data_IF_065801216869
#
_entry.id   IF_065801216869
#
_cell.length_a   1.000
_cell.length_b   1.000
_cell.length_c   1.000
_cell.angle_alpha   90.00
_cell.angle_beta   90.00
_cell.angle_gamma   90.00
#
_symmetry.space_group_name_H-M   'P 1'
#
loop_
_entity.id
_entity.type
_entity.pdbx_description
1 polymer ?
#
# COMPACT_ATOMS: atom_id res chain seq x y z
N UNK A 1 0.09 -5.52 40.87
CA UNK A 1 0.48 -5.70 39.13
C UNK A 1 0.56 -6.40 38.89
N UNK A 2 -0.44 -7.13 37.64
CA UNK A 2 -0.59 -7.77 37.24
C UNK A 2 0.04 -7.41 35.33
N UNK A 3 1.10 -8.28 35.21
CA UNK A 3 1.61 -7.88 33.72
C UNK A 3 0.72 -8.59 32.83
N UNK A 4 -0.58 -7.87 32.38
CA UNK A 4 -1.50 -8.70 31.38
C UNK A 4 -0.73 -8.40 29.92
N UNK A 5 -0.81 -9.71 29.02
CA UNK A 5 -0.37 -10.45 28.46
C UNK A 5 -0.05 -9.16 26.96
N UNK A 6 1.42 -9.24 26.58
CA UNK A 6 1.60 -8.45 25.32
C UNK A 6 0.69 -9.21 24.19
N UNK A 7 0.11 -8.53 23.57
CA UNK A 7 -1.03 -8.84 22.79
C UNK A 7 -0.03 -8.80 21.22
N UNK A 8 0.03 -9.56 20.31
CA UNK A 8 0.62 -9.35 18.99
C UNK A 8 -0.59 -8.89 17.54
N UNK A 9 0.03 -8.40 16.76
CA UNK A 9 -0.86 -8.75 15.52
C UNK A 9 0.01 -8.41 14.21
N UNK A 10 -0.29 -9.53 13.81
CA UNK A 10 -0.07 -10.15 12.23
C UNK A 10 0.22 -8.37 11.18
N UNK A 11 1.35 -7.81 11.17
CA UNK A 11 1.79 -6.37 10.64
C UNK A 11 3.01 -6.70 9.76
N UNK A 12 3.84 -5.62 8.67
CA UNK A 12 4.93 -5.80 8.42
C UNK A 12 6.13 -4.79 9.15
N UNK A 13 6.99 -5.93 9.34
CA UNK A 13 7.85 -5.33 10.43
C UNK A 13 9.29 -5.70 9.01
N UNK A 14 10.45 -4.89 8.99
CA UNK A 14 11.51 -4.54 8.31
C UNK A 14 11.17 -5.50 7.23
N UNK A 15 10.19 -4.48 6.15
CA UNK A 15 9.95 -5.30 4.40
C UNK A 15 8.75 -6.43 4.44
N UNK A 16 8.98 -7.55 5.90
CA UNK A 16 8.21 -9.06 5.99
C UNK A 16 7.20 -8.85 6.76
N UNK A 17 6.54 -10.11 6.19
CA UNK A 17 5.39 -9.80 7.80
C UNK A 17 5.80 -9.99 9.15
N UNK A 18 5.26 -10.06 9.99
CA UNK A 18 5.49 -10.54 11.16
C UNK A 18 4.39 -9.78 12.64
N UNK A 19 4.77 -9.64 14.12
CA UNK A 19 4.39 -9.70 14.92
C UNK A 19 5.04 -8.58 15.32
N UNK A 20 3.67 -7.53 15.56
CA UNK A 20 3.91 -6.44 16.27
C UNK A 20 3.31 -6.46 17.14
N UNK A 21 4.02 -5.75 18.22
CA UNK A 21 3.87 -5.62 20.09
C UNK A 21 2.57 -4.68 19.85
N UNK A 22 1.45 -5.02 20.33
CA UNK A 22 0.01 -3.78 20.67
C UNK A 22 0.60 -3.06 22.43
N UNK A 23 0.22 -2.29 22.91
CA UNK A 23 0.04 -1.69 23.84
C UNK A 23 -1.53 -1.55 24.32
N UNK A 24 -2.15 -1.89 25.74
CA UNK A 24 -3.35 -1.90 26.22
C UNK A 24 -3.77 -0.79 25.47
N UNK A 25 -4.02 0.69 25.82
CA UNK A 25 -4.31 2.00 25.30
C UNK A 25 -4.83 2.10 23.84
N UNK A 26 -4.37 1.10 23.08
CA UNK A 26 -4.78 1.26 21.54
C UNK A 26 -6.11 0.60 21.44
N UNK A 27 -6.29 -0.91 22.22
CA UNK A 27 -7.25 -1.00 22.08
C UNK A 27 -8.93 -0.40 22.96
N UNK A 28 -9.67 -0.51 22.82
CA UNK A 28 -11.13 0.57 23.14
C UNK A 28 -11.09 -0.28 24.62
N UNK A 29 -11.99 0.32 25.59
CA UNK A 29 -12.29 0.11 26.74
C UNK A 29 -13.56 -0.89 26.45
N UNK A 30 -13.74 -1.78 27.03
CA UNK A 30 -15.08 -3.22 27.07
C UNK A 30 -16.26 -1.44 27.71
N UNK A 31 -17.03 -2.08 26.68
CA UNK A 31 -18.41 -1.17 26.78
C UNK A 31 -19.05 -2.10 28.09
N UNK A 32 -19.93 -1.72 28.79
CA UNK A 32 -20.69 -2.32 30.00
C UNK A 32 -21.58 -3.09 29.35
N UNK A 33 -22.21 -4.38 29.74
CA UNK A 33 -23.16 -4.91 29.16
C UNK A 33 -22.40 -5.98 28.49
N UNK A 34 -23.39 -7.36 27.23
CA UNK A 34 -23.07 -7.85 26.23
C UNK A 34 -22.82 -7.20 25.02
N UNK A 35 -21.85 -6.18 24.72
CA UNK A 35 -21.44 -5.02 23.69
C UNK A 35 -19.42 -5.33 23.89
N UNK A 36 -19.77 -5.42 22.75
CA UNK A 36 -18.46 -5.08 22.07
C UNK A 36 -17.67 -4.21 21.36
N UNK A 37 -16.62 -3.50 21.62
CA UNK A 37 -16.51 -2.62 21.21
C UNK A 37 -15.47 -2.33 20.08
N UNK A 38 -15.70 -1.94 18.69
CA UNK A 38 -14.27 -1.79 17.55
C UNK A 38 -14.33 -0.56 17.22
N UNK A 39 -12.77 -0.76 17.47
CA UNK A 39 -12.04 0.60 17.22
C UNK A 39 -11.35 0.96 16.18
N UNK A 40 -12.09 1.82 15.05
CA UNK A 40 -11.81 1.64 13.93
C UNK A 40 -10.28 3.14 13.54
N UNK A 41 -9.13 3.07 13.53
CA UNK A 41 -8.43 4.14 13.71
C UNK A 41 -7.98 4.25 12.16
N UNK A 42 -8.10 5.73 11.66
CA UNK A 42 -7.41 6.62 10.30
C UNK A 42 -6.38 6.70 10.09
N UNK A 43 -5.66 6.63 9.11
CA UNK A 43 -4.75 7.38 8.77
C UNK A 43 -3.99 8.37 9.05
N UNK A 44 -2.90 8.37 9.90
CA UNK A 44 -2.48 10.03 9.82
C UNK A 44 -1.74 10.37 8.79
N UNK A 45 -1.99 11.74 8.02
CA UNK A 45 -1.39 11.96 6.72
C UNK A 45 0.60 12.72 7.27
N UNK A 46 1.49 12.58 6.74
CA UNK A 46 2.70 12.86 7.42
C UNK A 46 2.88 13.97 7.62
N UNK A 47 1.48 15.32 7.68
CA UNK A 47 1.27 16.57 7.66
C UNK A 47 0.43 17.15 8.52
N UNK A 48 -0.05 17.28 9.68
CA UNK A 48 -1.43 17.57 10.64
C UNK A 48 -1.57 18.60 10.30
N UNK A 49 -0.74 19.42 9.35
CA UNK A 49 -0.93 21.20 9.53
C UNK A 49 -1.95 21.32 8.15
N UNK A 50 -2.56 20.68 7.14
CA UNK A 50 -2.96 20.72 6.19
C UNK A 50 -4.28 19.77 5.68
N UNK A 51 -5.59 20.22 6.15
CA UNK A 51 -6.46 19.07 6.00
C UNK A 51 -6.64 18.91 4.27
N UNK A 52 -5.80 19.22 3.34
CA UNK A 52 -5.70 18.74 2.22
C UNK A 52 -5.02 17.44 1.61
N UNK A 53 -4.18 16.39 2.77
CA UNK A 53 -4.31 15.35 2.40
C UNK A 53 -5.17 14.27 3.35
N UNK A 54 -5.96 14.50 3.72
CA UNK A 54 -6.77 13.54 4.73
C UNK A 54 -6.59 12.24 4.13
N UNK A 55 -6.81 10.99 5.20
CA UNK A 55 -6.56 9.88 5.12
C UNK A 55 -8.03 9.41 6.29
N UNK A 56 -8.58 10.91 6.87
CA UNK A 56 -9.84 10.64 7.77
C UNK A 56 -11.06 10.49 6.43
N UNK A 57 -12.35 10.08 7.01
CA UNK A 57 -13.38 9.48 6.23
C UNK A 57 -14.42 9.42 7.24
N UNK A 58 -15.46 8.47 6.37
CA UNK A 58 -17.13 8.42 7.30
C UNK A 58 -16.97 7.38 8.17
N UNK A 59 -17.24 7.20 9.42
CA UNK A 59 -17.01 6.24 10.40
C UNK A 59 -18.11 5.26 9.56
N UNK A 60 -17.15 4.13 9.62
CA UNK A 60 -17.98 3.25 8.85
C UNK A 60 -19.37 1.83 9.69
N UNK A 61 -20.03 1.04 8.92
CA UNK A 61 -20.65 0.62 9.03
C UNK A 61 -19.91 -0.79 9.72
N UNK A 62 -20.59 -1.45 10.84
CA UNK A 62 -19.79 -2.77 11.62
C UNK A 62 -20.64 -3.87 11.83
N UNK A 63 -20.34 -5.08 11.20
CA UNK A 63 -21.19 -6.06 11.65
C UNK A 63 -20.09 -7.29 11.85
N UNK A 64 -20.93 -7.62 13.50
CA UNK A 64 -19.66 -8.83 14.37
C UNK A 64 -20.74 -10.51 14.11
N UNK A 65 -19.94 -11.47 13.89
CA UNK A 65 -20.63 -13.10 13.90
C UNK A 65 -19.56 -13.62 14.39
N UNK A 66 -20.53 -14.98 15.36
CA UNK A 66 -19.65 -16.03 15.55
C UNK A 66 -18.95 -17.18 14.52
N UNK A 67 -18.57 -17.83 14.87
CA UNK A 67 -18.28 -19.21 13.90
C UNK A 67 -19.29 -19.72 13.44
N UNK A 68 -20.18 -19.75 13.43
CA UNK A 68 -21.25 -20.22 12.54
C UNK A 68 -21.72 -19.26 11.88
N UNK A 69 -21.22 -18.31 11.39
CA UNK A 69 -21.70 -16.65 10.72
C UNK A 69 -22.85 -16.45 10.99
N UNK A 70 -23.60 -16.48 11.84
CA UNK A 70 -24.80 -15.68 12.79
C UNK A 70 -24.39 -14.44 13.07
N UNK A 71 -25.02 -13.25 12.43
CA UNK A 71 -24.44 -11.80 13.34
C UNK A 71 -25.22 -12.10 14.47
N UNK A 72 -24.21 -11.91 15.30
CA UNK A 72 -23.87 -11.68 16.89
C UNK A 72 -24.36 -10.07 16.88
N UNK A 73 -24.28 -9.00 16.03
CA UNK A 73 -24.45 -7.46 16.29
C UNK A 73 -24.45 -7.07 14.89
N UNK A 74 -25.00 -5.94 14.84
CA UNK A 74 -24.66 -4.57 13.44
C UNK A 74 -25.05 -3.34 13.65
N UNK A 75 -24.13 -2.43 13.47
CA UNK A 75 -24.05 -0.82 14.37
C UNK A 75 -23.86 -0.37 12.79
N UNK A 76 -24.93 0.22 12.36
CA UNK A 76 -24.91 1.40 11.40
C UNK A 76 -24.00 2.60 11.47
N UNK A 77 -22.99 3.17 10.43
CA UNK A 77 -22.42 4.66 10.69
C UNK A 77 -23.83 5.58 11.20
N UNK A 78 -22.76 6.32 12.00
CA UNK A 78 -23.56 7.45 12.68
C UNK A 78 -23.46 9.23 11.86
N UNK A 79 -22.97 8.72 10.58
CA UNK A 79 -22.67 9.93 9.46
C UNK A 79 -21.36 10.95 9.77
N UNK A 80 -20.64 10.25 11.15
CA UNK A 80 -19.63 11.07 11.70
C UNK A 80 -18.48 10.99 10.56
N UNK A 81 -17.70 11.93 10.97
CA UNK A 81 -16.17 11.60 10.13
C UNK A 81 -15.02 11.48 11.51
N UNK A 82 -14.01 10.56 11.00
CA UNK A 82 -13.04 10.20 12.08
C UNK A 82 -12.12 11.25 11.37
N UNK A 83 -11.22 11.95 11.89
CA UNK A 83 -10.25 12.83 11.70
C UNK A 83 -8.90 12.21 11.13
N UNK A 84 -8.02 12.68 10.69
CA UNK A 84 -6.62 12.19 10.32
C UNK A 84 -5.82 11.63 11.60
N UNK A 85 -5.47 11.10 11.34
CA UNK A 85 -5.06 9.71 12.47
C UNK A 85 -5.84 9.49 14.10
N UNK A 86 -6.87 9.89 13.74
CA UNK A 86 -7.65 9.63 14.98
C UNK A 86 -8.17 8.61 15.34
N UNK A 87 -9.57 8.02 15.81
CA UNK A 87 -10.16 6.87 15.69
C UNK A 87 -12.00 7.29 16.39
N UNK A 88 -12.69 6.17 15.71
CA UNK A 88 -13.71 6.07 16.40
C UNK A 88 -13.99 5.01 17.14
N UNK A 89 -14.82 4.92 18.61
CA UNK A 89 -14.87 3.45 19.09
C UNK A 89 -16.35 3.14 19.10
N UNK A 90 -16.67 2.40 17.94
CA UNK A 90 -18.19 2.06 17.95
C UNK A 90 -18.42 0.50 19.26
N UNK A 91 -19.68 0.94 19.48
CA UNK A 91 -20.67 -0.27 20.44
C UNK A 91 -21.53 -1.04 19.51
N UNK A 92 -20.80 -2.06 19.61
CA UNK A 92 -22.07 -3.13 18.80
C UNK A 92 -22.66 -3.92 19.83
N UNK A 93 -24.04 -3.47 19.89
CA UNK A 93 -24.89 -4.63 20.89
C UNK A 93 -25.06 -5.76 20.11
N UNK A 94 -24.59 -6.84 21.51
CA UNK A 94 -24.85 -8.39 21.24
C UNK A 94 -26.14 -9.26 21.32
N UNK A 95 -27.00 -7.82 21.91
CA UNK A 95 -28.03 -8.49 23.13
C UNK A 95 -28.17 -9.08 23.81
N UNK A 96 -28.61 -10.54 24.33
CA UNK A 96 -27.95 -11.47 25.20
C UNK A 96 -26.77 -12.35 25.06
N UNK A 97 -26.11 -12.27 24.19
CA UNK A 97 -24.67 -13.14 23.57
C UNK A 97 -23.97 -12.42 24.50
N UNK A 98 -22.86 -13.18 25.13
CA UNK A 98 -21.59 -12.81 25.23
C UNK A 98 -20.76 -13.72 24.70
N UNK A 99 -20.90 -14.11 23.31
CA UNK A 99 -20.18 -14.80 22.45
C UNK A 99 -19.11 -13.90 21.95
N UNK A 100 -17.57 -14.28 21.77
CA UNK A 100 -16.78 -13.43 21.28
C UNK A 100 -16.47 -13.50 19.42
N UNK A 101 -16.51 -12.42 18.90
CA UNK A 101 -16.45 -12.36 17.06
C UNK A 101 -15.43 -13.28 16.90
N UNK A 102 -15.73 -13.81 15.92
CA UNK A 102 -15.13 -14.90 15.17
C UNK A 102 -14.63 -13.99 13.74
N UNK A 103 -15.74 -12.94 13.25
CA UNK A 103 -15.29 -12.59 12.12
C UNK A 103 -15.87 -10.98 12.00
N UNK A 104 -15.51 -10.15 11.33
CA UNK A 104 -15.96 -8.69 11.61
C UNK A 104 -16.16 -8.46 10.03
N UNK A 105 -17.11 -7.57 9.83
CA UNK A 105 -17.33 -6.78 8.31
C UNK A 105 -16.99 -5.33 8.86
N UNK A 106 -16.21 -4.69 8.07
CA UNK A 106 -16.16 -2.94 7.97
C UNK A 106 -16.75 -2.49 6.20
N UNK A 107 -18.11 -1.93 6.59
CA UNK A 107 -18.66 -1.35 5.47
C UNK A 107 -18.55 0.16 5.12
N UNK A 108 -18.32 0.83 4.24
CA UNK A 108 -17.70 1.96 3.99
C UNK A 108 -19.62 3.01 4.48
N UNK A 109 -19.25 3.77 5.19
CA UNK A 109 -20.59 4.55 6.29
C UNK A 109 -21.25 5.92 5.07
N UNK A 110 -20.50 6.13 4.04
CA UNK A 110 -20.61 6.91 3.22
C UNK A 110 -19.78 7.55 2.27
N UNK A 111 -19.69 8.75 1.06
CA UNK A 111 -19.17 8.71 0.19
C UNK A 111 -18.04 9.74 1.09
N UNK A 112 -17.27 9.57 1.86
CA UNK A 112 -15.93 9.82 2.50
C UNK A 112 -15.39 8.93 2.16
N UNK A 113 -14.23 8.69 1.31
CA UNK A 113 -13.30 7.82 1.75
C UNK A 113 -12.42 7.66 2.83
N UNK A 114 -12.58 6.82 3.77
CA UNK A 114 -11.75 6.36 4.60
C UNK A 114 -10.34 5.41 4.21
N UNK A 115 -9.00 5.61 4.41
CA UNK A 115 -8.00 4.83 4.79
C UNK A 115 -7.98 4.46 6.13
N UNK A 116 -7.94 2.99 6.55
CA UNK A 116 -7.88 2.62 7.56
C UNK A 116 -6.80 2.10 8.31
N UNK A 117 -6.17 2.62 9.11
CA UNK A 117 -4.78 1.80 9.43
C UNK A 117 -4.50 0.90 10.41
N UNK A 118 -5.69 1.26 11.83
CA UNK A 118 -6.08 -0.59 12.00
C UNK A 118 -7.27 -0.38 12.55
N UNK A 119 -7.64 -1.64 12.86
CA UNK A 119 -9.12 -2.06 13.33
C UNK A 119 -8.71 -2.66 14.79
N UNK A 120 -9.44 -2.29 16.15
CA UNK A 120 -8.97 -2.90 17.47
C UNK A 120 -10.32 -3.44 18.01
N UNK A 121 -10.57 -3.94 18.60
CA UNK A 121 -11.65 -4.72 18.80
C UNK A 121 -11.58 -5.14 20.64
N UNK A 122 -12.76 -4.90 21.21
CA UNK A 122 -12.63 -5.74 22.85
C UNK A 122 -13.83 -6.09 22.96
N UNK A 123 -14.03 -7.65 23.13
CA UNK A 123 -15.43 -8.33 23.31
C UNK A 123 -15.51 -8.20 24.72
N UNK A 124 -17.35 -8.83 24.72
CA UNK A 124 -17.79 -8.86 26.82
C UNK A 124 -16.55 -9.60 27.66
N UNK A 125 -15.72 -10.41 27.43
CA UNK A 125 -15.15 -11.19 27.97
C UNK A 125 -13.86 -10.61 28.11
N UNK A 126 -13.41 -9.56 27.51
CA UNK A 126 -12.18 -8.73 27.76
C UNK A 126 -11.15 -8.90 26.43
N UNK A 127 -11.53 -10.19 25.97
CA UNK A 127 -10.47 -10.38 24.84
C UNK A 127 -10.37 -9.63 23.66
N UNK A 128 -8.80 -8.65 23.42
CA UNK A 128 -8.68 -8.13 22.42
C UNK A 128 -8.31 -9.00 20.83
N UNK A 129 -8.62 -8.31 20.09
CA UNK A 129 -8.23 -8.76 18.85
C UNK A 129 -7.89 -7.33 17.61
N UNK A 130 -6.93 -7.65 16.91
CA UNK A 130 -6.63 -6.25 16.06
C UNK A 130 -6.21 -6.70 14.42
N UNK A 131 -6.08 -5.98 13.34
CA UNK A 131 -5.97 -5.74 12.06
C UNK A 131 -5.37 -4.75 11.91
N UNK A 132 -3.88 -4.88 10.78
CA UNK A 132 -3.87 -3.59 10.66
C UNK A 132 -3.58 -3.45 8.75
N UNK A 133 -3.20 -2.17 8.19
CA UNK A 133 -3.51 -1.78 6.72
C UNK A 133 -2.55 -2.28 6.40
N UNK A 134 -1.46 -3.06 7.04
CA UNK A 134 -0.50 -3.65 6.05
C UNK A 134 -0.88 -5.49 5.22
N UNK A 135 -2.01 -6.15 6.01
CA UNK A 135 -2.51 -6.62 6.10
C UNK A 135 -3.22 -6.64 4.25
N UNK A 136 -4.09 -5.54 4.28
CA UNK A 136 -4.71 -5.11 2.69
C UNK A 136 -3.23 -4.40 1.82
N UNK A 137 -2.59 -3.80 2.58
CA UNK A 137 -1.28 -3.73 1.17
C UNK A 137 -1.04 -5.27 0.67
N UNK A 138 -0.98 -5.76 1.28
CA UNK A 138 -0.17 -7.64 1.20
C UNK A 138 -0.94 -7.90 0.28
N UNK A 139 -2.26 -8.34 1.22
CA UNK A 139 -3.73 -8.54 0.23
C UNK A 139 -3.94 -7.96 -1.73
N UNK A 140 -3.35 -6.97 -2.02
CA UNK A 140 -3.47 -6.42 -3.30
C UNK A 140 -4.43 -4.95 -2.94
N UNK A 141 -5.38 -4.43 -1.94
CA UNK A 141 -5.95 -3.93 -1.78
C UNK A 141 -5.22 -2.33 -2.20
N UNK A 142 -6.21 -1.41 -2.16
CA UNK A 142 -5.78 -0.20 -2.49
C UNK A 142 -5.03 0.38 -1.30
N UNK A 143 -4.17 1.23 -1.15
CA UNK A 143 -3.33 1.48 0.19
C UNK A 143 -2.59 2.57 0.24
N UNK A 144 -2.20 3.22 1.07
CA UNK A 144 -1.57 4.53 1.32
C UNK A 144 -0.14 4.07 2.73
N UNK A 145 0.80 5.24 2.74
CA UNK A 145 1.37 5.31 4.01
C UNK A 145 0.95 6.15 4.94
N UNK A 146 0.84 5.56 6.34
CA UNK A 146 0.35 6.72 6.96
C UNK A 146 1.38 6.62 8.62
N UNK A 147 1.42 7.79 9.21
CA UNK A 147 2.30 8.17 10.35
C UNK A 147 1.52 7.77 11.61
N UNK A 148 0.42 7.28 11.84
CA UNK A 148 -0.36 6.98 12.39
C UNK A 148 0.30 5.91 13.63
N UNK A 149 0.36 5.96 14.96
CA UNK A 149 1.07 5.09 15.52
C UNK A 149 0.26 3.97 16.08
N UNK A 150 0.60 2.65 16.06
CA UNK A 150 0.01 1.54 16.63
C UNK A 150 1.05 0.63 17.17
N UNK A 151 1.11 0.23 18.75
CA UNK A 151 1.69 -0.64 19.15
C UNK A 151 2.93 0.06 19.90
N UNK A 152 3.59 -0.46 20.78
CA UNK A 152 4.75 -0.19 21.67
C UNK A 152 6.08 0.21 20.87
N UNK A 153 6.39 -0.07 19.49
CA UNK A 153 7.20 0.24 19.07
C UNK A 153 7.36 1.40 17.95
N UNK A 154 6.67 2.23 18.07
CA UNK A 154 6.01 3.87 17.44
C UNK A 154 5.89 2.82 15.87
N UNK A 155 5.65 1.44 15.58
CA UNK A 155 4.97 1.27 14.12
C UNK A 155 4.03 1.92 13.99
N UNK A 156 3.97 2.37 12.44
CA UNK A 156 3.33 3.20 11.74
C UNK A 156 2.59 1.89 10.22
N UNK A 157 1.81 1.61 11.03
CA UNK A 157 1.29 0.43 9.54
C UNK A 157 0.66 1.30 8.34
N UNK A 158 0.64 0.83 6.85
CA UNK A 158 0.11 1.15 5.86
C UNK A 158 -1.17 1.66 6.23
N UNK A 159 -2.14 2.71 5.44
CA UNK A 159 -3.78 2.10 5.51
C UNK A 159 -4.34 1.74 4.48
N UNK A 160 -5.63 0.91 4.49
CA UNK A 160 -6.01 0.53 3.06
C UNK A 160 -7.36 1.52 2.96
N UNK A 161 -7.49 1.46 1.81
CA UNK A 161 -9.10 2.57 1.86
C UNK A 161 -9.76 1.50 1.62
N UNK A 162 -11.46 2.14 1.89
CA UNK A 162 -12.79 2.13 1.86
C UNK A 162 -13.54 3.00 1.36
N UNK A 163 -14.09 3.23 0.31
CA UNK A 163 -15.07 4.54 -0.50
C UNK A 163 -16.84 4.02 -0.41
N UNK A 164 -17.91 4.59 -0.10
CA UNK A 164 -19.22 4.16 -0.12
C UNK A 164 -19.47 4.49 -1.52
N UNK A 165 -18.83 5.46 -2.57
CA UNK A 165 -19.33 6.00 -3.86
C UNK A 165 -18.31 5.54 -5.40
N UNK A 166 -17.24 4.69 -5.14
CA UNK A 166 -16.26 4.83 -5.86
C UNK A 166 -15.60 5.83 -6.33
N UNK A 167 -15.62 6.89 -5.69
CA UNK A 167 -14.75 8.11 -5.82
C UNK A 167 -13.44 7.73 -5.61
N UNK A 168 -12.96 8.66 -6.85
CA UNK A 168 -11.43 8.34 -7.46
C UNK A 168 -10.90 7.21 -7.36
N UNK A 169 -11.71 5.91 -8.27
CA UNK A 169 -11.87 4.66 -8.24
C UNK A 169 -11.13 3.93 -7.04
N UNK A 170 -11.51 4.27 -5.91
CA UNK A 170 -11.78 3.30 -4.81
C UNK A 170 -12.77 2.73 -4.86
N UNK A 171 -12.19 0.93 -5.29
CA UNK A 171 -13.58 0.25 -5.37
C UNK A 171 -13.69 -0.86 -3.95
N UNK A 172 -13.11 -0.46 -2.70
CA UNK A 172 -13.02 -1.32 -1.91
C UNK A 172 -14.14 -0.63 -1.17
N UNK A 173 -15.66 -1.55 -0.79
CA UNK A 173 -16.74 -0.80 0.09
C UNK A 173 -16.76 -1.47 0.99
N UNK A 174 -16.38 -2.32 0.92
CA UNK A 174 -15.84 -3.37 2.64
C UNK A 174 -14.88 -4.08 2.85
N UNK A 175 -14.81 -4.63 3.61
CA UNK A 175 -13.84 -5.51 4.32
C UNK A 175 -15.02 -6.52 5.32
N UNK A 176 -14.31 -7.63 4.87
CA UNK A 176 -14.85 -9.32 5.99
C UNK A 176 -13.70 -9.92 6.00
N UNK A 177 -13.35 -10.01 7.70
CA UNK A 177 -12.24 -10.93 7.57
C UNK A 177 -12.94 -11.93 8.88
N UNK A 178 -12.16 -12.98 8.99
CA UNK A 178 -12.02 -13.90 9.93
C UNK A 178 -10.75 -13.46 11.16
N UNK A 179 -11.24 -12.70 12.00
CA UNK A 179 -10.35 -11.39 13.18
C UNK A 179 -9.45 -12.70 13.31
N UNK A 180 -9.85 -13.52 14.04
CA UNK A 180 -9.08 -14.57 14.97
C UNK A 180 -7.50 -15.06 13.95
N UNK A 181 -7.93 -14.74 12.44
CA UNK A 181 -6.29 -14.90 12.07
C UNK A 181 -5.64 -13.86 11.41
N UNK A 182 -6.08 -12.87 12.39
CA UNK A 182 -4.74 -11.23 12.52
C UNK A 182 -4.14 -11.26 13.63
N UNK A 183 -5.42 -11.95 14.97
CA UNK A 183 -4.56 -11.80 16.50
C UNK A 183 -3.73 -12.87 16.63
N UNK A 184 -2.27 -12.08 17.40
CA UNK A 184 -1.37 -12.49 18.00
C UNK A 184 -1.43 -13.06 19.40
N UNK A 185 -2.34 -13.53 19.89
CA UNK A 185 -2.72 -13.25 21.12
C UNK A 185 -2.27 -14.63 22.22
N UNK A 186 -1.16 -13.88 23.11
CA UNK A 186 -1.11 -14.77 24.25
C UNK A 186 0.52 -15.09 23.99
N UNK A 187 0.57 -16.73 24.23
CA UNK A 187 2.36 -17.39 24.05
C UNK A 187 2.74 -16.55 22.28
N UNK A 188 3.47 -15.86 22.08
CA UNK A 188 4.15 -15.82 21.13
C UNK A 188 4.65 -17.20 20.20
N UNK A 189 5.08 -18.58 21.08
CA UNK A 189 5.07 -19.56 20.31
C UNK A 189 3.82 -19.82 20.00
N UNK A 190 2.65 -19.50 19.97
CA UNK A 190 1.29 -20.49 19.83
C UNK A 190 0.74 -19.35 18.20
N UNK A 191 1.05 -18.47 17.80
CA UNK A 191 1.04 -18.09 16.69
C UNK A 191 2.22 -17.75 15.53
N UNK A 192 3.48 -18.08 16.15
CA UNK A 192 4.41 -17.90 14.81
C UNK A 192 4.11 -19.30 13.83
N UNK A 193 3.34 -19.91 13.86
CA UNK A 193 2.45 -20.71 12.65
C UNK A 193 2.25 -19.88 11.55
N UNK A 194 1.30 -19.29 11.80
CA UNK A 194 0.13 -18.48 11.06
C UNK A 194 1.16 -17.07 10.36
N UNK A 195 2.28 -16.83 11.15
CA UNK A 195 3.39 -15.22 10.84
C UNK A 195 4.09 -16.48 9.58
N UNK A 196 4.73 -17.61 9.97
CA UNK A 196 5.55 -18.21 9.26
C UNK A 196 4.80 -18.31 7.71
N UNK A 197 3.62 -19.13 8.28
CA UNK A 197 2.54 -19.60 6.75
C UNK A 197 2.54 -18.13 6.20
N UNK A 198 1.73 -17.33 6.65
CA UNK A 198 1.73 -15.83 5.60
C UNK A 198 2.62 -15.56 5.23
N UNK A 199 4.31 -15.79 5.48
CA UNK A 199 5.62 -15.14 5.00
C UNK A 199 5.92 -16.12 3.63
N UNK A 200 5.87 -17.54 4.18
CA UNK A 200 6.14 -18.49 3.12
C UNK A 200 5.16 -18.56 2.12
N UNK A 201 3.75 -17.90 2.29
CA UNK A 201 3.34 -17.84 1.09
C UNK A 201 2.16 -17.15 1.35
N UNK A 202 1.83 -15.89 1.19
CA UNK A 202 0.86 -15.04 1.33
C UNK A 202 -0.59 -15.11 1.19
N UNK A 203 -0.41 -16.19 -0.47
CA UNK A 203 -1.75 -17.03 -0.49
C UNK A 203 -2.74 -17.43 0.63
N UNK A 204 -2.30 -17.89 1.34
CA UNK A 204 -2.71 -18.26 2.87
C UNK A 204 -3.23 -17.11 3.55
N UNK A 205 -3.02 -15.91 3.54
CA UNK A 205 -3.41 -14.78 4.12
C UNK A 205 -4.51 -14.31 3.54
N UNK A 206 -4.43 -14.11 1.81
CA UNK A 206 -5.01 -13.74 1.16
C UNK A 206 -6.49 -14.40 0.12
N UNK A 207 -6.12 -15.70 -0.12
CA UNK A 207 -6.69 -16.69 -1.11
C UNK A 207 -7.71 -17.41 -0.54
N UNK A 208 -8.11 -17.05 0.44
CA UNK A 208 -9.41 -17.82 1.03
C UNK A 208 -10.30 -16.28 1.48
N UNK A 209 -11.72 -16.62 1.07
CA UNK A 209 -12.88 -16.03 0.78
C UNK A 209 -13.36 -15.57 2.78
N UNK A 210 -13.06 -16.72 3.36
CA UNK A 210 -13.73 -16.53 4.43
C UNK A 210 -12.36 -15.53 5.68
N UNK A 211 -11.64 -15.81 5.54
CA UNK A 211 -9.77 -15.19 6.16
C UNK A 211 -10.33 -13.57 5.76
N UNK A 212 -10.26 -13.55 4.56
CA UNK A 212 -9.91 -11.95 4.40
C UNK A 212 -10.37 -11.70 2.44
N UNK A 213 -12.07 -10.84 2.46
CA UNK A 213 -12.04 -10.30 1.53
C UNK A 213 -12.55 -9.08 1.30
N UNK A 214 -12.20 -8.59 -0.02
CA UNK A 214 -12.74 -7.27 -0.02
C UNK A 214 -13.99 -6.93 -0.87
N UNK A 215 -14.66 -6.29 -0.52
CA UNK A 215 -15.98 -5.92 -1.25
C UNK A 215 -16.32 -4.93 -2.16
N UNK A 216 -16.75 -4.79 -3.63
CA UNK A 216 -17.24 -3.85 -4.39
C UNK A 216 -18.39 -3.01 -4.17
N UNK A 217 -19.59 -3.64 -2.87
CA UNK A 217 -20.76 -3.57 -2.74
C UNK A 217 -21.44 -4.59 -1.98
N UNK A 218 -21.38 -3.73 -0.70
CA UNK A 218 -22.26 -3.96 0.24
C UNK A 218 -23.11 -4.07 0.93
N UNK A 219 -24.37 -4.69 1.32
CA UNK A 219 -25.68 -4.53 2.34
C UNK A 219 -25.82 -5.03 3.24
N UNK A 220 -25.35 -4.37 4.54
CA UNK A 220 -25.76 -4.93 5.64
C UNK A 220 -26.77 -5.66 6.44
N UNK A 221 -27.80 -5.24 5.77
CA UNK A 221 -29.07 -6.25 6.24
C UNK A 221 -29.26 -7.44 5.06
N UNK A 222 -28.82 -7.87 3.99
CA UNK A 222 -28.79 -8.90 3.42
C UNK A 222 -27.61 -9.73 3.39
N UNK A 223 -26.37 -9.03 2.73
CA UNK A 223 -25.23 -9.77 2.45
C UNK A 223 -24.98 -10.35 3.96
N UNK A 224 -24.15 -11.48 3.65
CA UNK A 224 -23.09 -12.12 4.41
C UNK A 224 -21.93 -12.43 3.97
N UNK A 225 -20.82 -12.83 4.63
CA UNK A 225 -19.58 -12.90 4.73
C UNK A 225 -19.13 -14.79 4.54
N UNK A 226 -18.22 -15.10 3.61
CA UNK A 226 -18.61 -16.10 3.62
C UNK A 226 -17.74 -16.75 4.79
N UNK A 227 -17.74 -18.12 5.03
CA UNK A 227 -17.30 -18.32 6.55
C UNK A 227 -16.66 -19.50 6.38
N UNK A 228 -15.81 -20.61 6.99
CA UNK A 228 -15.26 -21.73 7.38
C UNK A 228 -15.99 -22.75 7.66
N UNK A 229 -16.91 -23.60 7.33
CA UNK A 229 -17.22 -24.59 7.15
C UNK A 229 -16.90 -25.70 6.69
N UNK A 230 -16.32 -26.66 7.23
CA UNK A 230 -16.33 -26.38 9.21
C UNK A 230 -15.50 -25.60 9.52
N UNK A 231 -15.57 -25.15 10.80
CA UNK A 231 -14.89 -24.28 11.57
C UNK A 231 -13.61 -24.67 10.95
N UNK A 232 -12.85 -23.60 11.01
CA UNK A 232 -11.32 -23.56 10.61
C UNK A 232 -10.77 -24.06 12.00
N UNK A 233 -9.83 -25.05 11.80
CA UNK A 233 -8.60 -25.76 12.89
C UNK A 233 -6.66 -25.69 12.52
N UNK A 234 -6.77 -25.11 13.76
CA UNK A 234 -5.18 -24.66 14.42
C UNK A 234 -4.51 -26.15 14.73
N UNK A 235 -2.93 -25.90 14.26
CA UNK A 235 -2.22 -26.76 15.18
C UNK A 235 -1.79 -25.71 15.49
N UNK A 236 -0.65 -26.94 16.90
CA UNK A 236 -0.68 -26.28 17.93
C UNK A 236 0.48 -25.02 18.07
N UNK A 237 1.05 -24.95 17.43
CA UNK A 237 1.73 -23.59 17.11
C UNK A 237 0.79 -22.25 16.29
N UNK A 238 -0.20 -22.88 15.80
CA UNK A 238 -1.13 -21.89 15.24
C UNK A 238 -1.80 -21.85 13.85
N UNK A 239 -0.64 -22.63 13.35
CA UNK A 239 -0.83 -22.81 11.90
C UNK A 239 -1.79 -23.38 11.41
N UNK A 240 -2.21 -23.30 10.15
CA UNK A 240 -3.61 -23.97 9.54
C UNK A 240 -3.48 -25.70 9.31
N UNK A 241 -4.54 -26.46 9.59
CA UNK A 241 -4.44 -27.98 9.94
C UNK A 241 -4.59 -28.28 8.61
N UNK A 242 -5.37 -27.66 7.24
CA UNK A 242 -5.66 -28.84 6.30
C UNK A 242 -6.28 -27.84 5.65
N UNK A 243 -6.00 -27.53 4.32
CA UNK A 243 -6.91 -26.62 3.16
C UNK A 243 -7.82 -25.66 3.55
N UNK A 244 -6.68 -24.75 3.40
CA UNK A 244 -7.70 -23.18 3.56
C UNK A 244 -8.32 -22.73 2.11
N UNK A 245 -8.22 -23.05 1.26
CA UNK A 245 -8.16 -22.31 0.32
C UNK A 245 -9.62 -22.48 -0.07
N UNK A 246 -10.33 -21.94 0.34
CA UNK A 246 -11.87 -22.12 0.09
C UNK A 246 -12.69 -20.80 -0.09
N UNK A 247 -13.70 -20.52 -1.24
CA UNK A 247 -14.57 -19.41 -1.63
C UNK A 247 -15.82 -19.24 -0.19
N UNK A 248 -15.74 -20.33 0.50
CA UNK A 248 -16.51 -20.16 1.92
C UNK A 248 -17.87 -20.66 1.80
N UNK A 249 -18.57 -20.85 3.06
CA UNK A 249 -20.12 -20.63 2.80
C UNK A 249 -21.02 -19.72 3.12
N UNK A 250 -21.85 -19.37 2.50
CA UNK A 250 -22.59 -18.28 2.84
C UNK A 250 -24.27 -18.58 3.45
N UNK A 251 -24.16 -20.08 3.87
CA UNK A 251 -25.46 -19.77 4.77
C UNK A 251 -26.51 -19.91 3.77
N UNK A 252 -26.33 -20.05 2.22
CA UNK A 252 -27.79 -19.97 1.64
C UNK A 252 -28.26 -18.53 1.47
N UNK A 253 -26.88 -17.45 2.32
CA UNK A 253 -27.52 -15.73 2.23
C UNK A 253 -26.85 -15.51 0.69
N UNK A 254 -27.52 -14.07 0.41
CA UNK A 254 -26.61 -13.75 -0.93
C UNK A 254 -25.29 -13.13 -0.04
N UNK A 255 -23.95 -13.01 -1.37
CA UNK A 255 -22.64 -12.47 -0.67
C UNK A 255 -22.66 -10.81 -1.46
N UNK A 256 -22.14 -9.82 -0.47
CA UNK A 256 -21.81 -8.72 -2.02
C UNK A 256 -20.65 -8.75 -2.82
N UNK A 257 -20.24 -8.21 -3.57
CA UNK A 257 -19.58 -8.69 -4.97
C UNK A 257 -17.95 -8.71 -4.39
N UNK A 258 -17.51 -9.90 -4.29
CA UNK A 258 -15.46 -9.87 -3.89
C UNK A 258 -15.36 -9.50 -4.99
N UNK A 259 -14.37 -8.62 -4.54
CA UNK A 259 -13.42 -8.07 -5.35
C UNK A 259 -11.95 -9.08 -5.66
N UNK A 260 -11.77 -9.23 -6.87
CA UNK A 260 -10.21 -10.03 -6.76
C UNK A 260 -9.33 -9.38 -6.91
N UNK A 261 -8.38 -9.36 -5.93
CA UNK A 261 -7.28 -9.29 -5.53
C UNK A 261 -6.15 -9.70 -6.19
N UNK A 262 -5.06 -9.59 -6.43
CA UNK A 262 -3.58 -10.05 -6.78
C UNK A 262 -2.67 -9.46 -5.34
N UNK A 263 -2.30 -10.62 -4.56
CA UNK A 263 -1.25 -10.42 -3.31
C UNK A 263 0.18 -9.78 -3.96
N UNK A 264 0.86 -8.79 -3.17
CA UNK A 264 1.84 -7.99 -4.06
C UNK A 264 2.94 -9.16 -4.47
N UNK A 265 3.15 -10.76 -3.56
CA UNK A 265 4.32 -11.67 -3.52
C UNK A 265 4.21 -12.12 -4.85
N UNK A 266 2.92 -12.07 -5.75
CA UNK A 266 1.93 -12.61 -7.07
C UNK A 266 1.93 -12.25 -8.06
N UNK A 267 2.00 -10.64 -8.16
CA UNK A 267 2.17 -9.54 -9.14
C UNK A 267 3.14 -10.34 -10.09
N UNK A 268 2.62 -10.29 -11.19
CA UNK A 268 3.99 -10.48 -12.14
C UNK A 268 4.35 -9.18 -12.38
N UNK A 269 5.98 -8.78 -12.00
CA UNK A 269 6.44 -7.95 -12.75
C UNK A 269 5.88 -7.24 -14.23
N UNK A 270 5.06 -6.89 -14.52
CA UNK A 270 5.10 -6.41 -16.21
C UNK A 270 6.47 -5.66 -16.31
N UNK A 271 7.35 -6.25 -17.05
CA UNK A 271 8.53 -5.46 -17.87
C UNK A 271 7.51 -4.22 -18.94
N UNK A 272 7.75 -3.06 -18.01
CA UNK A 272 7.37 -2.40 -18.94
C UNK A 272 8.73 -2.28 -20.09
N UNK A 273 8.06 -3.15 -21.35
CA UNK A 273 8.47 -3.25 -22.87
C UNK A 273 8.45 -2.00 -23.47
N UNK A 274 9.44 -1.61 -24.41
CA UNK A 274 9.67 -0.95 -25.03
C UNK A 274 8.44 -0.42 -25.90
N UNK A 275 7.76 0.27 -26.07
CA UNK A 275 6.55 0.74 -26.84
C UNK A 275 6.54 -0.25 -27.93
N UNK A 276 5.74 -0.70 -28.37
CA UNK A 276 5.84 -1.28 -29.50
C UNK A 276 4.51 -0.66 -30.51
N UNK A 277 4.98 -0.23 -31.39
CA UNK A 277 4.30 0.67 -32.07
C UNK A 277 2.68 0.07 -33.22
N UNK A 278 2.85 -1.40 -32.65
CA UNK A 278 1.63 -2.28 -33.59
C UNK A 278 1.07 -2.80 -32.43
N UNK A 279 0.11 -2.00 -31.17
CA UNK A 279 -1.13 -2.58 -30.94
C UNK A 279 -2.25 -1.47 -31.25
N UNK A 280 -3.22 -1.95 -32.15
CA UNK A 280 -4.46 -1.65 -32.51
C UNK A 280 -5.66 -1.70 -31.99
N UNK A 281 -6.51 -0.97 -31.48
CA UNK A 281 -7.48 -0.90 -31.28
C UNK A 281 -7.74 -1.75 -29.71
N UNK A 282 -7.18 -1.61 -28.59
CA UNK A 282 -7.89 -2.02 -26.87
C UNK A 282 -7.96 -0.53 -26.82
N UNK A 283 -9.57 0.24 -26.63
CA UNK A 283 -10.09 1.16 -25.84
C UNK A 283 -8.78 1.15 -24.77
N UNK A 284 -8.40 2.91 -24.84
CA UNK A 284 -7.12 2.72 -23.69
C UNK A 284 -8.03 2.82 -22.35
N UNK A 285 -7.43 2.29 -21.59
CA UNK A 285 -7.62 2.34 -20.52
C UNK A 285 -7.96 3.64 -19.26
N UNK A 286 -8.95 3.65 -18.94
CA UNK A 286 -9.58 4.69 -18.38
C UNK A 286 -7.98 4.92 -16.99
N UNK A 287 -6.83 6.22 -17.30
CA UNK A 287 -5.79 6.21 -15.99
C UNK A 287 -6.28 6.13 -14.70
N UNK A 288 -6.32 4.95 -14.09
CA UNK A 288 -7.03 4.84 -12.47
C UNK A 288 -5.81 6.31 -12.31
N UNK A 289 -6.89 7.18 -11.10
CA UNK A 289 -6.50 8.34 -10.41
C UNK A 289 -6.08 8.14 -9.49
N UNK A 290 -4.90 7.42 -9.23
CA UNK A 290 -3.64 7.13 -8.36
C UNK A 290 -3.27 8.00 -7.23
N UNK A 291 -3.84 9.86 -7.82
CA UNK A 291 -3.79 10.88 -6.78
C UNK A 291 -4.93 11.33 -6.98
N UNK A 292 -5.66 11.29 -6.17
CA UNK A 292 -6.95 11.60 -5.72
C UNK A 292 -6.71 13.21 -5.25
N UNK A 293 -5.69 13.69 -4.55
CA UNK A 293 -5.26 15.36 -4.41
C UNK A 293 -4.59 15.83 -5.56
N UNK A 294 -4.18 15.96 -6.48
CA UNK A 294 -2.82 16.58 -7.29
C UNK A 294 -2.00 17.46 -6.80
N UNK A 295 -3.08 18.86 -6.14
CA UNK A 295 -2.58 19.74 -5.42
C UNK A 295 -1.72 19.76 -3.86
N UNK A 296 -1.46 18.10 -3.74
CA UNK A 296 -0.90 18.27 -2.04
C UNK A 296 0.22 17.03 -2.47
N UNK A 297 1.14 17.72 -1.45
CA UNK A 297 2.48 16.87 -1.63
C UNK A 297 3.06 17.16 -0.08
N UNK A 298 2.82 15.12 0.39
CA UNK A 298 3.53 14.79 1.42
C UNK A 298 4.87 14.96 1.77
N UNK A 299 5.39 15.21 2.74
CA UNK A 299 7.24 14.94 2.82
C UNK A 299 7.35 14.45 4.10
N UNK A 300 7.84 13.78 3.82
CA UNK A 300 8.60 12.81 5.17
C UNK A 300 9.96 12.36 5.32
N UNK A 301 10.82 12.03 6.73
CA UNK A 301 11.93 11.73 6.74
C UNK A 301 12.04 10.49 7.26
N UNK A 302 10.93 9.55 6.98
CA UNK A 302 10.76 8.38 7.88
C UNK A 302 11.74 7.14 6.78
N UNK A 303 12.31 6.59 7.13
CA UNK A 303 13.11 5.61 6.05
C UNK A 303 12.20 4.49 5.90
N UNK A 304 11.02 4.33 6.37
CA UNK A 304 10.41 3.47 5.89
C UNK A 304 9.26 3.82 4.98
N UNK A 305 8.91 4.79 4.87
CA UNK A 305 8.46 5.29 3.73
C UNK A 305 9.19 5.63 2.47
N UNK A 306 9.28 4.53 1.71
CA UNK A 306 9.98 4.29 0.76
C UNK A 306 9.16 4.79 -0.63
N UNK A 307 9.98 5.71 -1.25
CA UNK A 307 9.34 6.47 -2.89
C UNK A 307 8.90 5.56 -3.70
N UNK A 308 10.16 4.62 -4.43
CA UNK A 308 9.93 3.88 -4.85
C UNK A 308 8.83 2.65 -4.71
N UNK A 309 9.17 2.06 -3.65
CA UNK A 309 8.00 0.71 -3.80
C UNK A 309 6.67 1.62 -4.08
N UNK A 310 6.39 2.84 -3.22
CA UNK A 310 5.08 3.39 -3.54
C UNK A 310 4.87 4.29 -4.67
N UNK A 311 5.38 4.42 -5.89
CA UNK A 311 5.08 5.14 -7.03
C UNK A 311 4.95 3.99 -8.05
N UNK A 312 6.14 3.12 -7.44
CA UNK A 312 5.51 1.91 -9.14
C UNK A 312 4.66 1.00 -8.61
N UNK A 313 3.61 1.50 -7.18
CA UNK A 313 2.75 0.48 -7.17
C UNK A 313 1.77 0.75 -8.08
N UNK A 314 0.91 -0.16 -8.65
CA UNK A 314 -0.12 0.00 -8.96
C UNK A 314 -1.78 0.43 -8.19
N UNK A 315 -1.73 -0.20 -6.96
CA UNK A 315 -3.03 -0.05 -5.77
C UNK A 315 -2.40 1.18 -5.22
N UNK A 316 -1.42 1.86 -4.73
CA UNK A 316 -0.93 2.65 -4.32
C UNK A 316 -1.77 3.68 -4.56
N UNK A 317 -2.20 4.72 -3.90
CA UNK A 317 -3.50 5.53 -4.07
C UNK A 317 -3.61 6.73 -2.63
N UNK A 318 -2.85 8.44 -3.00
CA UNK A 318 -2.85 9.56 -2.74
C UNK A 318 -1.95 9.99 -3.12
N UNK A 319 -1.78 11.27 -2.44
CA UNK A 319 -1.16 12.26 -2.72
C UNK A 319 0.34 12.21 -3.20
N UNK A 320 0.73 13.61 -3.73
CA UNK A 320 2.70 13.04 -4.16
C UNK A 320 3.21 12.97 -2.51
N UNK A 321 4.19 12.39 -2.84
CA UNK A 321 5.34 12.26 -1.67
C UNK A 321 6.31 12.46 -2.02
N UNK A 322 7.27 13.19 -1.17
CA UNK A 322 8.73 13.69 -1.04
C UNK A 322 8.97 13.01 0.21
N UNK A 323 10.24 12.20 0.07
CA UNK A 323 11.35 11.57 1.15
C UNK A 323 12.90 12.26 1.40
N UNK A 324 12.82 12.93 2.39
CA UNK A 324 14.16 13.43 2.71
C UNK A 324 15.10 12.77 2.44
N UNK A 325 15.11 11.54 3.03
CA UNK A 325 16.61 10.53 3.57
C UNK A 325 16.52 9.57 2.35
N UNK A 326 15.55 9.79 1.13
CA UNK A 326 16.19 9.16 0.15
C UNK A 326 16.07 10.48 -1.25
N UNK A 327 16.39 11.76 -0.70
CA UNK A 327 16.16 12.32 -1.97
C UNK A 327 15.45 12.07 -3.20
N UNK A 328 14.20 11.94 -2.34
CA UNK A 328 13.47 11.31 -4.07
C UNK A 328 11.87 11.96 -3.67
N UNK A 329 11.06 12.46 -4.98
CA UNK A 329 9.84 12.82 -4.55
C UNK A 329 9.11 11.80 -6.15
N UNK A 330 8.34 11.41 -5.97
CA UNK A 330 6.96 10.24 -6.44
C UNK A 330 5.79 11.60 -6.85
N UNK A 331 5.58 11.98 -7.92
CA UNK A 331 4.47 12.16 -8.83
C UNK A 331 3.20 11.08 -8.94
N UNK A 332 2.48 11.07 -7.94
CA UNK A 332 1.65 10.05 -7.68
C UNK A 332 0.49 10.08 -8.58
N UNK A 333 0.75 11.35 -9.82
CA UNK A 333 -0.84 11.56 -10.54
C UNK A 333 0.00 11.31 -11.68
N UNK A 334 1.04 11.15 -12.14
CA UNK A 334 2.12 10.25 -13.18
C UNK A 334 2.63 8.94 -12.74
N UNK A 335 2.26 8.60 -11.62
CA UNK A 335 3.64 7.56 -10.94
C UNK A 335 4.83 7.70 -11.68
N UNK A 336 5.60 8.85 -11.97
CA UNK A 336 7.45 9.07 -12.00
C UNK A 336 7.67 9.70 -10.72
N UNK A 337 9.14 9.14 -10.32
CA UNK A 337 9.87 9.17 -9.43
C UNK A 337 11.07 10.23 -10.18
N UNK A 338 11.07 11.27 -9.37
CA UNK A 338 12.41 12.20 -9.64
C UNK A 338 13.26 12.46 -8.38
N UNK A 339 14.56 12.41 -8.40
CA UNK A 339 15.10 13.21 -7.74
C UNK A 339 14.79 14.83 -7.38
N UNK A 340 15.61 15.18 -6.04
CA UNK A 340 15.23 16.46 -5.23
C UNK A 340 16.39 17.13 -6.00
N UNK A 341 16.43 18.37 -6.13
CA UNK A 341 17.16 19.31 -7.00
C UNK A 341 18.76 19.51 -5.76
N UNK A 342 19.51 19.10 -5.90
CA UNK A 342 20.84 19.62 -5.20
C UNK A 342 21.72 20.44 -5.64
N UNK A 343 23.17 20.74 -5.33
CA UNK A 343 24.52 21.36 -6.21
C UNK A 343 24.55 20.64 -7.70
N UNK A 344 24.72 18.90 -7.14
CA UNK A 344 24.79 17.93 -8.16
C UNK A 344 23.40 17.84 -9.41
N UNK A 345 22.49 18.19 -9.19
CA UNK A 345 21.10 17.75 -9.70
C UNK A 345 20.57 19.04 -9.86
N UNK A 346 20.98 19.84 -10.91
CA UNK A 346 19.71 20.99 -11.40
C UNK A 346 18.77 21.37 -12.08
N UNK A 347 18.46 19.37 -12.81
CA UNK A 347 17.36 19.37 -14.06
C UNK A 347 16.41 18.20 -13.82
N UNK A 348 15.76 18.28 -14.10
CA UNK A 348 14.93 17.28 -14.09
C UNK A 348 14.43 16.59 -12.21
N UNK A 349 14.50 18.10 -11.72
CA UNK A 349 14.26 17.21 -9.92
C UNK A 349 13.48 18.53 -9.58
N UNK A 350 12.61 17.74 -8.75
CA UNK A 350 11.65 18.96 -7.51
C UNK A 350 12.74 19.61 -6.84
N UNK A 351 12.83 21.05 -7.52
CA UNK A 351 12.76 22.27 -6.31
C UNK A 351 11.54 22.50 -4.82
N UNK A 352 12.41 21.75 -4.11
CA UNK A 352 11.39 22.64 -2.82
C UNK A 352 11.65 23.93 -2.31
N UNK A 353 12.26 24.52 -3.24
CA UNK A 353 12.64 26.01 -2.96
C UNK A 353 12.84 26.36 -1.22
N UNK A 354 12.31 27.43 -0.68
CA UNK A 354 12.95 27.80 0.80
C UNK A 354 12.11 26.82 2.11
N UNK A 355 10.92 26.10 1.46
CA UNK A 355 10.65 24.94 2.25
C UNK A 355 11.30 23.83 2.88
N UNK A 356 12.38 23.51 2.22
CA UNK A 356 13.19 22.78 2.43
C UNK A 356 13.98 22.98 4.42
N UNK A 357 14.29 24.51 3.73
CA UNK A 357 15.09 25.12 5.30
C UNK A 357 14.27 25.82 6.44
N UNK A 358 13.02 25.18 6.39
CA UNK A 358 11.96 25.71 7.91
C UNK A 358 11.31 24.50 8.32
N UNK A 359 11.63 23.17 7.38
CA UNK A 359 11.67 21.96 8.07
C UNK A 359 12.50 21.32 8.70
N UNK A 360 12.42 22.10 10.33
CA UNK A 360 12.81 21.75 11.04
C UNK A 360 12.19 20.40 12.00
N UNK A 361 13.54 19.69 11.69
CA UNK A 361 13.01 18.03 12.41
C UNK A 361 11.54 17.28 12.21
N UNK A 362 10.91 18.03 11.66
CA UNK A 362 9.22 17.63 11.74
C UNK A 362 8.84 16.85 10.16
N UNK A 363 8.22 15.86 9.74
CA UNK A 363 6.99 15.76 8.67
C UNK A 363 5.98 16.95 8.63
N UNK A 364 6.00 17.17 7.02
CA UNK A 364 5.56 18.52 6.36
C UNK A 364 4.56 18.40 5.30
N UNK A 365 3.25 19.03 4.95
CA UNK A 365 2.64 18.52 3.79
C UNK A 365 2.47 19.71 2.96
N UNK A 366 2.55 20.54 1.43
CA UNK A 366 3.09 22.00 0.98
C UNK A 366 1.48 21.90 0.25
N UNK A 367 1.07 22.71 -0.10
CA UNK A 367 -0.23 22.56 -1.27
C UNK A 367 1.05 23.06 -2.49
N UNK A 368 0.17 22.11 -3.74
CA UNK A 368 1.61 22.61 -4.85
C UNK A 368 1.24 23.60 -5.53
N UNK A 369 2.67 24.40 -5.85
CA UNK A 369 1.88 25.55 -6.95
C UNK A 369 1.96 25.16 -8.29
N UNK A 370 0.89 25.85 -8.53
CA UNK A 370 0.86 25.91 -10.01
C UNK A 370 1.23 26.08 -10.91
N UNK A 371 1.17 25.61 -11.61
CA UNK A 371 2.25 25.41 -13.26
C UNK A 371 1.83 27.03 -13.83
N UNK A 372 2.24 27.69 -13.63
CA UNK A 372 2.20 29.47 -14.39
C UNK A 372 3.11 29.48 -14.29
N UNK A 373 3.99 30.04 -15.66
CA UNK A 373 5.35 30.53 -16.00
C UNK A 373 4.69 32.21 -15.84
N UNK A 374 5.07 32.47 -14.65
CA UNK A 374 5.35 33.92 -14.65
C UNK A 374 5.06 34.15 -13.18
N UNK A 375 6.40 34.20 -12.09
CA UNK A 375 6.25 34.76 -10.40
C UNK A 375 7.81 34.36 -10.31
N UNK A 376 8.16 35.28 -9.86
CA UNK A 376 9.40 35.48 -9.04
C UNK A 376 9.68 34.71 -7.64
N UNK A 377 8.60 34.63 -7.38
CA UNK A 377 8.77 33.51 -5.71
C UNK A 377 9.20 32.45 -5.39
N UNK A 378 10.20 32.26 -4.55
CA UNK A 378 11.05 31.78 -4.46
C UNK A 378 10.57 30.31 -3.56
N UNK A 379 8.86 30.37 -3.20
CA UNK A 379 8.47 30.09 -2.18
C UNK A 379 8.03 28.75 -2.36
N UNK A 380 7.44 28.28 -3.68
CA UNK A 380 6.54 27.06 -3.78
C UNK A 380 7.54 25.81 -4.17
N UNK A 381 7.32 24.26 -4.17
CA UNK A 381 7.60 23.45 -5.00
C UNK A 381 7.76 23.31 -6.28
N UNK A 382 9.00 23.28 -7.12
CA UNK A 382 8.26 23.24 -8.74
C UNK A 382 9.47 22.14 -9.18
N UNK A 383 8.51 21.59 -10.26
CA UNK A 383 9.54 20.48 -10.90
C UNK A 383 10.23 21.35 -11.80
N UNK A 384 11.36 21.36 -11.84
CA UNK A 384 12.87 21.47 -12.74
C UNK A 384 12.32 21.07 -14.35
N UNK A 385 12.74 21.74 -15.68
CA UNK A 385 12.52 21.03 -16.90
C UNK A 385 13.64 19.58 -16.65
N UNK A 386 13.43 19.02 -17.60
CA UNK A 386 14.57 17.36 -18.21
C UNK A 386 15.68 18.55 -18.41
N UNK A 387 16.36 18.04 -18.36
CA UNK A 387 17.94 18.38 -19.11
C UNK A 387 18.34 18.38 -20.20
N UNK A 388 18.07 19.58 -21.29
CA UNK A 388 17.92 19.28 -22.61
C UNK A 388 19.12 18.75 -22.95
N UNK A 389 19.36 17.52 -23.84
CA UNK A 389 20.78 17.04 -24.64
C UNK A 389 21.38 17.92 -25.15
N UNK A 390 22.57 18.81 -24.81
CA UNK A 390 22.95 19.75 -25.60
C UNK A 390 23.52 19.03 -26.60
N UNK A 391 22.57 18.95 -28.03
CA UNK A 391 23.46 18.67 -29.21
C UNK A 391 24.50 19.53 -29.04
N UNK A 392 25.81 18.45 -28.80
CA UNK A 392 27.04 18.91 -28.77
C UNK A 392 27.04 19.73 -30.84
N UNK A 393 27.42 20.80 -31.09
CA UNK A 393 27.79 21.54 -31.64
C UNK A 393 28.07 21.10 -32.55
N UNK A 394 28.23 20.52 -34.00
CA UNK A 394 28.44 20.02 -34.96
C UNK A 394 29.94 21.25 -35.33
N UNK A 395 31.03 20.28 -35.10
CA UNK A 395 32.22 21.13 -35.19
C UNK A 395 32.38 21.66 -36.69
N UNK A 396 32.24 23.42 -36.40
CA UNK A 396 32.40 24.02 -38.17
C UNK A 396 34.15 23.76 -38.44
N UNK A 397 34.15 23.33 -39.42
CA UNK A 397 35.29 22.85 -40.16
C UNK A 397 35.60 24.13 -41.37
N UNK A 398 35.68 25.00 -41.24
CA UNK A 398 36.23 25.76 -42.40
C UNK A 398 37.70 25.87 -42.30
N UNK A 399 38.24 25.48 -43.54
CA UNK A 399 39.56 26.14 -44.00
C UNK A 399 39.37 26.51 -45.16
N UNK A 400 39.63 27.84 -45.97
CA UNK A 400 39.56 28.29 -47.44
C UNK A 400 41.20 28.27 -47.39
N UNK A 401 42.21 27.06 -48.81
CA UNK A 401 42.66 27.95 -49.24
C UNK A 401 43.13 26.59 -50.11
N UNK A 402 42.81 27.27 -51.47
CA UNK A 402 43.50 26.94 -52.69
C UNK A 402 44.57 27.21 -52.84
N UNK A 403 45.32 26.80 -54.33
CA UNK A 403 44.86 25.97 -55.09
C UNK A 403 46.05 24.94 -56.19
N UNK A 404 45.60 23.83 -56.95
CA UNK A 404 46.50 23.24 -57.58
C UNK A 404 47.54 22.42 -57.37
N UNK A 405 47.34 21.14 -57.93
CA UNK A 405 48.05 20.44 -58.36
C UNK A 405 47.82 18.89 -59.28
N UNK A 406 47.72 18.92 -60.70
CA UNK A 406 47.69 17.88 -61.61
C UNK A 406 47.81 16.26 -61.35
N UNK A 407 47.10 15.53 -61.95
CA UNK A 407 47.50 14.22 -62.42
C UNK A 407 47.27 12.96 -62.30
N UNK A 408 46.17 12.22 -62.56
CA UNK A 408 45.61 10.93 -63.40
C UNK A 408 46.88 10.54 -62.30
N UNK A 409 46.45 8.81 -62.34
CA UNK A 409 45.63 7.88 -63.32
C UNK A 409 45.04 6.78 -62.67
N UNK A 410 44.01 6.02 -63.52
CA UNK A 410 43.83 4.68 -63.47
C UNK A 410 44.42 3.67 -62.05
N UNK A 411 43.01 2.96 -61.95
CA UNK A 411 42.49 1.10 -62.29
C UNK A 411 42.90 0.19 -61.24
N UNK A 412 42.07 -0.82 -61.46
CA UNK A 412 42.09 -2.28 -61.12
C UNK A 412 42.95 -3.25 -60.04
N UNK A 413 42.59 -4.13 -59.32
CA UNK A 413 41.13 -5.07 -59.62
C UNK A 413 40.99 -6.02 -58.67
N UNK A 414 39.86 -6.11 -58.32
CA UNK A 414 39.28 -7.29 -57.78
C UNK A 414 40.27 -8.47 -56.78
N UNK A 415 39.36 -8.92 -55.92
CA UNK A 415 39.06 -10.60 -56.11
C UNK A 415 39.12 -11.40 -54.37
N UNK A 416 38.39 -11.28 -53.67
CA UNK A 416 37.61 -12.52 -53.57
C UNK A 416 38.52 -13.05 -51.99
N UNK A 417 37.41 -14.34 -51.37
CA UNK A 417 37.19 -15.67 -50.80
C UNK A 417 38.05 -15.05 -48.84
N UNK A 418 36.76 -15.01 -48.55
CA UNK A 418 35.69 -16.40 -47.59
C UNK A 418 36.05 -16.92 -47.09
N UNK A 419 36.03 -17.53 -45.87
CA UNK A 419 36.11 -19.03 -44.73
C UNK A 419 37.19 -18.55 -43.21
N UNK A 420 35.72 -19.24 -42.93
CA UNK A 420 35.90 -19.45 -41.07
C UNK A 420 36.52 -20.75 -40.64
N UNK A 421 37.27 -20.61 -39.63
CA UNK A 421 36.82 -21.43 -38.57
C UNK A 421 38.06 -21.40 -37.49
N UNK A 422 36.77 -21.54 -36.08
CA UNK A 422 37.25 -22.00 -35.04
C UNK A 422 38.19 -21.96 -34.29
N UNK A 423 38.31 -21.05 -33.06
CA UNK A 423 38.97 -21.27 -31.74
C UNK A 423 38.80 -22.45 -30.97
N UNK A 424 39.77 -23.42 -30.48
CA UNK A 424 39.47 -23.46 -29.15
C UNK A 424 39.94 -23.59 -28.17
N UNK A 425 39.88 -22.98 -26.53
CA UNK A 425 40.96 -23.16 -25.85
C UNK A 425 40.41 -23.77 -24.72
N UNK A 426 41.45 -24.37 -23.95
CA UNK A 426 41.29 -24.78 -23.12
C UNK A 426 41.36 -24.59 -21.35
N UNK A 427 41.65 -24.79 -20.62
CA UNK A 427 42.03 -24.78 -18.73
C UNK A 427 40.59 -24.93 -17.93
N UNK A 428 39.98 -25.90 -17.10
CA UNK A 428 40.78 -26.48 -16.16
C UNK A 428 41.61 -25.75 -14.74
N UNK A 429 40.84 -26.54 -14.02
CA UNK A 429 41.22 -26.22 -12.24
C UNK A 429 40.30 -25.36 -11.77
N UNK A 430 39.73 -25.48 -10.64
CA UNK A 430 39.63 -26.75 -9.34
C UNK A 430 40.47 -26.20 -8.12
N UNK A 431 39.26 -25.58 -6.98
CA UNK A 431 39.11 -25.75 -5.46
C UNK A 431 40.11 -25.07 -4.63
N UNK A 432 40.48 -24.10 -4.18
CA UNK A 432 40.25 -24.50 -2.66
C UNK A 432 39.80 -23.60 -1.67
N UNK A 433 39.16 -23.37 -0.84
CA UNK A 433 39.25 -22.51 0.38
C UNK A 433 39.17 -23.39 1.69
N UNK A 434 40.22 -22.43 2.82
CA UNK A 434 40.59 -22.68 4.01
C UNK A 434 39.47 -21.66 4.88
#
# INVERSE_FOLDING_TARGET
MALEAISGVIGIVSDALGLIDTVADQFPSQSSGSKTTVRIGAGLPMSAKDKSASLGGKVPHIGLAGNSGNWLGVKKSNGHTIDDGNFADIDVDQGDSNESPAYVVVAAGGNDALCISYIAITDPAKNQQAWVGDVGYQCGARWYYSSAIFGSSNYQPRCTWIDGDDTNDIVEYAISMHITDFKGVGDPSQHQGLVKEYKDNVASMCGSAPRLTFWSSWDMDKDRMPIYNPVLQYNDDGSDKSNIYTAGDSLGHPMGKPIELTPVGLQRKRRRGIASPNASNGTVNATMKSNPRPDDIVITRNTEHKIRPLCDHPKALGPSIVNLAEELFCDMTDKIVYPLCSSNVTCGCLDLGNVAGNLNDTNSTLPSGSTSQNSTSTNTPRLKPTCSKQRLGKPTDDPTIHPDSRVEDSANTSGVGSGSSSGGVAFKNVIHWT
#
